data_IF_804981946644
#
_entry.id   IF_804981946644
#
_cell.length_a   1.000
_cell.length_b   1.000
_cell.length_c   1.000
_cell.angle_alpha   90.00
_cell.angle_beta   90.00
_cell.angle_gamma   90.00
#
_symmetry.space_group_name_H-M   'P 1'
#
loop_
_entity.id
_entity.type
_entity.pdbx_description
1 polymer ?
#
# COMPACT_ATOMS: atom_id res chain seq x y z
N UNK A 1 14.48 -6.77 17.77
CA UNK A 1 14.18 -7.83 17.70
C UNK A 1 15.08 -8.36 17.04
N UNK A 2 15.70 -9.62 17.50
CA UNK A 2 17.06 -10.13 17.13
C UNK A 2 16.94 -10.39 15.71
N UNK A 3 17.59 -9.99 14.92
CA UNK A 3 18.01 -10.37 13.30
C UNK A 3 18.19 -11.87 13.48
N UNK A 4 17.30 -12.33 12.93
CA UNK A 4 17.25 -13.57 12.41
C UNK A 4 18.00 -13.83 10.89
N UNK A 5 18.59 -14.57 10.89
CA UNK A 5 19.52 -14.98 9.28
C UNK A 5 18.98 -15.15 8.27
N UNK A 6 18.43 -14.02 7.40
CA UNK A 6 18.11 -14.30 5.91
C UNK A 6 18.97 -14.89 4.99
N UNK A 7 18.29 -15.98 4.81
CA UNK A 7 19.66 -17.10 3.87
C UNK A 7 19.37 -16.78 2.52
N UNK A 8 20.55 -16.25 1.60
CA UNK A 8 20.42 -16.06 0.86
C UNK A 8 20.56 -16.93 -0.43
N UNK A 9 19.56 -17.34 -1.44
CA UNK A 9 19.49 -18.40 -2.24
C UNK A 9 19.79 -17.74 -3.76
N UNK A 10 21.09 -17.80 -4.58
CA UNK A 10 21.65 -17.36 -5.56
C UNK A 10 21.24 -17.99 -6.50
N UNK A 11 20.66 -19.36 -6.65
CA UNK A 11 20.24 -19.91 -8.40
C UNK A 11 18.94 -20.40 -7.96
N UNK A 12 17.97 -20.96 -9.17
CA UNK A 12 16.61 -21.79 -9.14
C UNK A 12 17.14 -23.27 -8.63
N UNK A 13 18.17 -23.85 -8.41
CA UNK A 13 18.33 -25.18 -8.05
C UNK A 13 18.31 -24.87 -6.42
N UNK A 14 19.11 -24.01 -5.74
CA UNK A 14 19.35 -23.63 -4.38
C UNK A 14 17.69 -23.85 -3.96
N UNK A 15 16.83 -22.96 -4.36
CA UNK A 15 15.17 -22.49 -4.42
C UNK A 15 15.09 -23.66 -3.91
N UNK A 16 15.02 -24.35 -5.16
CA UNK A 16 14.35 -26.13 -4.97
C UNK A 16 14.79 -27.26 -4.44
N UNK A 17 15.98 -26.91 -4.03
CA UNK A 17 16.60 -27.47 -2.74
C UNK A 17 15.87 -27.05 -1.65
N UNK A 18 15.81 -25.70 -1.41
CA UNK A 18 15.68 -25.64 0.12
C UNK A 18 13.91 -25.19 0.13
N UNK A 19 12.64 -25.45 -1.13
CA UNK A 19 11.55 -25.90 -0.73
C UNK A 19 11.44 -27.57 -0.91
N UNK A 20 12.24 -28.28 -1.34
CA UNK A 20 12.13 -29.95 -0.81
C UNK A 20 12.57 -30.35 0.65
N UNK A 21 13.64 -29.61 1.02
CA UNK A 21 14.17 -29.93 2.16
C UNK A 21 13.54 -29.06 3.18
N UNK A 22 12.39 -28.11 2.88
CA UNK A 22 11.62 -28.00 4.31
C UNK A 22 10.68 -28.14 4.69
N UNK A 23 11.60 -28.31 6.56
CA UNK A 23 11.11 -28.39 7.44
C UNK A 23 9.51 -28.63 8.12
N UNK A 24 8.79 -27.45 7.62
CA UNK A 24 8.07 -27.23 8.50
C UNK A 24 7.86 -25.89 9.44
N UNK A 25 8.84 -25.52 9.53
CA UNK A 25 9.39 -24.35 10.40
C UNK A 25 9.75 -23.00 9.76
N UNK A 26 9.04 -22.14 10.04
CA UNK A 26 9.30 -20.47 9.51
C UNK A 26 10.91 -20.20 9.37
N UNK A 27 10.77 -19.96 7.93
CA UNK A 27 12.38 -19.64 7.71
C UNK A 27 12.08 -18.27 6.58
N UNK A 28 13.09 -17.36 6.69
CA UNK A 28 13.48 -16.27 5.92
C UNK A 28 14.36 -16.39 5.09
N UNK A 29 14.34 -16.00 3.84
CA UNK A 29 15.30 -15.72 2.73
C UNK A 29 15.27 -15.04 1.72
N UNK A 30 16.31 -14.83 1.45
CA UNK A 30 16.23 -13.77 -0.01
C UNK A 30 16.61 -14.39 -1.98
N UNK A 31 15.87 -13.62 -2.38
CA UNK A 31 16.27 -14.52 -3.96
C UNK A 31 15.92 -13.29 -4.94
N UNK A 32 17.05 -13.18 -5.32
CA UNK A 32 17.04 -12.17 -6.56
C UNK A 32 16.90 -10.52 -5.89
N UNK A 33 17.54 -10.86 -3.99
CA UNK A 33 17.40 -8.95 -3.55
C UNK A 33 16.18 -8.92 -2.88
N UNK A 34 14.90 -9.79 -3.20
CA UNK A 34 13.25 -9.45 -2.59
C UNK A 34 13.77 -10.70 -1.60
N UNK A 35 13.08 -10.49 -0.18
CA UNK A 35 13.20 -11.32 1.15
C UNK A 35 12.04 -11.65 0.72
N UNK A 36 11.85 -13.13 1.07
CA UNK A 36 10.19 -14.11 1.57
C UNK A 36 10.30 -14.88 3.01
N UNK A 37 9.32 -15.13 3.38
CA UNK A 37 9.42 -15.97 4.66
C UNK A 37 8.11 -17.32 3.84
N UNK A 38 8.86 -18.15 4.07
CA UNK A 38 7.80 -19.60 3.94
C UNK A 38 7.11 -19.80 5.42
N UNK A 39 5.44 -20.24 5.11
CA UNK A 39 5.03 -20.62 6.46
C UNK A 39 4.15 -21.73 6.45
N UNK A 40 4.07 -22.55 7.40
CA UNK A 40 2.73 -23.78 7.02
C UNK A 40 2.20 -23.44 7.95
N UNK A 41 0.74 -22.60 7.29
CA UNK A 41 -0.39 -22.45 8.07
C UNK A 41 -1.72 -23.80 8.11
N UNK A 42 -1.61 -23.40 9.50
CA UNK A 42 -2.62 -24.78 10.31
C UNK A 42 -3.97 -24.30 10.02
N UNK A 43 -4.85 -25.93 9.75
CA UNK A 43 -6.53 -25.08 9.84
C UNK A 43 -7.14 -24.42 11.04
N UNK A 44 -7.78 -23.35 10.81
CA UNK A 44 -8.46 -22.74 12.02
C UNK A 44 -8.99 -23.86 12.49
N UNK A 45 -8.77 -24.57 13.65
CA UNK A 45 -10.05 -25.77 14.20
C UNK A 45 -9.30 -26.19 15.45
N UNK A 46 -9.97 -25.88 16.71
CA UNK A 46 -10.17 -26.53 17.95
C UNK A 46 -8.61 -27.10 18.67
N UNK A 47 -8.01 -25.92 19.20
CA UNK A 47 -7.80 -25.98 20.74
C UNK A 47 -6.29 -25.03 20.65
N UNK A 48 -6.25 -24.22 21.60
CA UNK A 48 -5.46 -23.18 21.68
C UNK A 48 -6.03 -21.65 21.70
N UNK A 49 -7.05 -21.13 22.97
CA UNK A 49 -7.00 -20.08 23.41
C UNK A 49 -5.15 -20.00 24.09
N UNK A 50 -4.85 -18.84 23.46
CA UNK A 50 -3.47 -18.40 23.91
C UNK A 50 -2.32 -18.27 22.81
N UNK A 51 -2.72 -17.05 21.77
CA UNK A 51 -1.61 -16.67 20.94
C UNK A 51 -2.60 -15.27 20.24
N UNK A 52 -2.32 -14.36 20.72
CA UNK A 52 -2.35 -13.22 19.92
C UNK A 52 -2.94 -12.91 18.95
N UNK A 53 -4.53 -12.54 18.72
CA UNK A 53 -5.15 -12.16 17.63
C UNK A 53 -4.77 -10.76 18.06
N UNK A 54 -3.77 -10.51 17.01
CA UNK A 54 -3.72 -8.76 17.05
C UNK A 54 -4.38 -8.14 15.84
N UNK A 55 -5.24 -7.78 15.72
CA UNK A 55 -6.12 -7.72 15.02
C UNK A 55 -7.83 -7.27 15.45
N UNK A 56 -7.54 -6.27 16.25
CA UNK A 56 -8.96 -5.39 16.24
C UNK A 56 -8.90 -4.53 16.27
N UNK A 57 -8.81 -3.72 15.28
CA UNK A 57 -9.00 -2.36 15.09
C UNK A 57 -10.43 -2.46 14.73
N UNK A 58 -11.30 -2.14 15.07
CA UNK A 58 -12.75 -1.85 15.01
C UNK A 58 -12.83 -0.77 14.21
N UNK A 59 -13.73 -0.49 13.09
CA UNK A 59 -14.31 0.44 12.21
C UNK A 59 -14.36 -0.28 10.65
N UNK A 60 -16.22 -0.24 10.48
CA UNK A 60 -16.56 0.92 9.70
C UNK A 60 -17.03 0.36 8.02
N UNK A 61 -16.71 -1.05 8.40
CA UNK A 61 -17.51 -2.03 6.89
C UNK A 61 -18.39 -2.80 6.81
N UNK A 62 -19.63 -2.45 6.81
CA UNK A 62 -20.65 -2.75 7.15
C UNK A 62 -21.34 -3.22 5.70
N UNK A 63 -20.28 -3.78 4.88
CA UNK A 63 -20.54 -4.13 3.54
C UNK A 63 -19.80 -5.51 2.76
N UNK A 64 -19.01 -5.74 3.85
CA UNK A 64 -18.22 -7.22 3.68
C UNK A 64 -18.68 -8.26 4.58
N UNK A 65 -19.71 -8.64 5.07
CA UNK A 65 -20.21 -9.38 5.83
C UNK A 65 -20.32 -10.79 5.29
N UNK A 66 -19.50 -11.02 4.46
CA UNK A 66 -19.42 -12.63 3.80
C UNK A 66 -18.50 -12.56 4.36
N UNK A 67 -18.63 -13.86 4.75
CA UNK A 67 -18.03 -14.98 5.69
C UNK A 67 -16.01 -14.87 5.59
N UNK A 68 -15.65 -14.27 6.38
CA UNK A 68 -13.99 -14.30 5.92
C UNK A 68 -13.33 -15.66 5.70
N UNK A 69 -13.17 -15.46 4.05
CA UNK A 69 -12.37 -16.36 3.64
C UNK A 69 -11.23 -17.06 4.34
N UNK A 70 -11.37 -18.53 4.63
CA UNK A 70 -10.79 -19.26 5.88
C UNK A 70 -9.70 -19.54 4.71
N UNK A 71 -8.52 -18.76 4.99
CA UNK A 71 -7.37 -19.39 4.07
C UNK A 71 -6.94 -20.80 4.34
N UNK A 72 -7.17 -21.99 3.18
CA UNK A 72 -6.71 -22.96 3.39
C UNK A 72 -5.49 -23.80 4.26
N UNK A 73 -5.41 -24.81 4.94
CA UNK A 73 -4.09 -25.49 5.81
C UNK A 73 -3.09 -25.12 4.68
N UNK A 74 -2.11 -25.29 4.58
CA UNK A 74 -0.77 -25.79 3.43
C UNK A 74 0.08 -24.98 3.93
N UNK A 75 1.42 -24.63 2.85
CA UNK A 75 2.67 -24.08 2.61
C UNK A 75 2.35 -22.87 2.11
N UNK A 76 2.94 -21.68 2.67
CA UNK A 76 2.96 -20.45 1.99
C UNK A 76 3.82 -19.88 1.82
N UNK A 77 3.64 -18.38 1.07
CA UNK A 77 5.23 -18.12 0.82
C UNK A 77 4.59 -16.45 0.83
N UNK A 78 4.90 -15.48 2.09
CA UNK A 78 5.31 -13.92 2.42
C UNK A 78 6.26 -13.63 1.58
N UNK A 79 5.83 -12.95 0.63
CA UNK A 79 6.90 -12.30 -0.36
C UNK A 79 6.83 -11.07 0.62
N UNK A 80 7.72 -10.14 0.92
CA UNK A 80 7.95 -8.49 1.20
C UNK A 80 8.14 -8.08 -0.10
N UNK A 81 7.53 -6.83 -0.26
CA UNK A 81 7.30 -6.35 -1.54
C UNK A 81 8.78 -5.20 -1.32
N UNK A 82 9.24 -5.33 -2.34
CA UNK A 82 10.88 -4.44 -3.03
C UNK A 82 10.16 -2.89 -2.40
N UNK A 83 9.17 -2.34 -3.07
CA UNK A 83 8.49 -0.94 -3.04
C UNK A 83 7.35 -1.35 -2.77
N UNK A 84 7.15 -0.65 -1.95
CA UNK A 84 5.74 -1.01 -0.66
C UNK A 84 4.26 0.14 -1.37
N UNK A 85 3.03 -0.12 -1.70
CA UNK A 85 2.23 0.47 -2.35
C UNK A 85 1.66 1.28 -1.81
N UNK A 86 1.78 2.85 -1.92
CA UNK A 86 1.15 4.10 -1.63
C UNK A 86 0.03 4.05 -1.54
N UNK A 87 -0.75 3.19 -1.34
CA UNK A 87 -2.38 3.37 -0.88
C UNK A 87 -2.52 2.20 -0.20
N UNK A 88 -3.61 2.68 0.68
CA UNK A 88 -4.42 1.26 1.60
C UNK A 88 -4.41 0.58 0.68
N UNK A 89 -4.42 -0.46 0.46
CA UNK A 89 -4.46 -1.81 -0.70
C UNK A 89 -5.03 -3.28 -0.10
N UNK A 90 -6.00 -3.71 -0.28
CA UNK A 90 -5.56 -4.89 0.21
C UNK A 90 -6.83 -5.94 -1.24
N UNK A 91 -6.07 -6.73 -1.90
CA UNK A 91 -6.37 -7.58 -2.72
C UNK A 91 -5.97 -9.31 -2.88
N UNK A 92 -7.35 -10.30 -2.75
CA UNK A 92 -7.44 -11.17 -2.33
C UNK A 92 -8.35 -12.03 -3.35
N UNK A 93 -7.96 -12.98 -3.84
CA UNK A 93 -8.33 -14.74 -4.57
C UNK A 93 -10.04 -14.12 -4.09
N UNK A 94 -10.94 -14.03 -5.15
CA UNK A 94 -12.13 -13.93 -5.16
C UNK A 94 -12.73 -15.70 -4.93
N UNK A 95 -13.81 -15.68 -4.01
CA UNK A 95 -14.33 -16.96 -3.85
C UNK A 95 -14.92 -17.30 -4.98
N UNK A 96 -15.35 -16.53 -5.57
CA UNK A 96 -16.25 -16.85 -7.27
C UNK A 96 -15.87 -16.05 -8.15
N UNK A 97 -14.99 -16.30 -8.55
CA UNK A 97 -13.86 -15.93 -9.48
C UNK A 97 -15.06 -15.99 -11.20
N UNK A 98 -15.14 -14.41 -11.82
CA UNK A 98 -16.31 -14.53 -12.97
C UNK A 98 -15.60 -15.15 -14.62
N UNK A 99 -16.51 -16.37 -14.19
CA UNK A 99 -16.00 -17.38 -15.94
C UNK A 99 -15.39 -16.68 -16.90
N UNK A 100 -14.24 -17.22 -17.86
CA UNK A 100 -13.78 -16.75 -18.79
C UNK A 100 -13.35 -15.18 -18.96
N UNK A 101 -13.08 -14.68 -18.05
CA UNK A 101 -12.41 -13.23 -17.67
C UNK A 101 -11.37 -12.97 -16.98
N UNK A 102 -10.41 -12.86 -18.09
CA UNK A 102 -8.80 -12.89 -17.73
C UNK A 102 -8.55 -11.41 -16.67
N UNK A 103 -9.29 -10.85 -15.99
CA UNK A 103 -8.64 -9.29 -15.67
C UNK A 103 -9.08 -9.64 -13.84
N UNK A 104 -8.35 -8.59 -13.16
CA UNK A 104 -8.26 -8.41 -11.50
C UNK A 104 -9.25 -8.20 -11.12
N UNK A 105 -10.16 -7.89 -11.29
CA UNK A 105 -11.23 -7.10 -10.87
C UNK A 105 -12.14 -8.66 -10.65
N UNK A 106 -12.13 -9.11 -12.39
CA UNK A 106 -12.70 -10.64 -12.42
C UNK A 106 -11.97 -12.03 -11.55
N UNK A 107 -11.00 -11.97 -10.58
CA UNK A 107 -10.23 -12.92 -9.84
C UNK A 107 -10.08 -12.57 -8.57
N UNK A 108 -10.27 -11.35 -8.50
CA UNK A 108 -9.75 -10.77 -7.03
C UNK A 108 -10.86 -10.15 -6.67
N UNK A 109 -11.00 -9.69 -4.89
CA UNK A 109 -11.84 -8.88 -4.56
C UNK A 109 -10.34 -7.49 -4.17
N UNK A 110 -10.69 -6.54 -4.73
CA UNK A 110 -9.46 -5.54 -4.45
C UNK A 110 -10.85 -4.56 -3.73
N UNK A 111 -9.79 -4.00 -2.78
CA UNK A 111 -10.49 -2.71 -2.14
C UNK A 111 -8.81 -2.07 -2.05
N UNK A 112 -8.99 -1.01 -2.50
CA UNK A 112 -7.87 0.36 -2.68
C UNK A 112 -8.34 1.61 -2.23
N UNK A 113 -7.90 2.24 -1.68
CA UNK A 113 -8.14 4.15 -1.24
C UNK A 113 -7.98 4.83 -2.88
N UNK A 114 -6.77 3.98 -3.30
CA UNK A 114 -6.27 4.52 -4.76
C UNK A 114 -6.09 3.68 -5.69
N UNK A 115 -6.88 3.75 -6.74
CA UNK A 115 -6.92 2.58 -7.72
C UNK A 115 -5.89 2.60 -8.55
N UNK A 116 -5.80 4.05 -9.24
CA UNK A 116 -4.71 4.31 -10.00
C UNK A 116 -3.27 3.85 -9.70
N UNK A 117 -3.18 4.08 -8.54
CA UNK A 117 -1.34 3.52 -8.03
C UNK A 117 -1.31 2.24 -8.02
N UNK A 118 -2.74 1.16 -7.80
CA UNK A 118 -2.37 0.32 -7.72
C UNK A 118 -2.46 -0.19 -9.33
N UNK A 119 -2.73 0.69 -10.48
CA UNK A 119 -2.86 -0.08 -11.66
C UNK A 119 -1.13 0.09 -12.20
N UNK A 120 -0.85 1.23 -11.57
CA UNK A 120 0.86 1.81 -11.94
C UNK A 120 1.38 0.50 -11.58
N UNK A 121 1.61 0.38 -10.03
CA UNK A 121 2.07 -0.74 -9.37
C UNK A 121 1.78 -2.09 -10.00
N UNK A 122 0.71 -2.50 -9.98
CA UNK A 122 0.40 -3.98 -10.68
C UNK A 122 1.23 -4.23 -12.47
N UNK A 123 1.57 -2.02 -12.37
CA UNK A 123 2.13 -2.75 -14.18
C UNK A 123 1.73 -3.62 -15.26
N UNK A 124 2.24 -3.82 -16.16
CA UNK A 124 2.24 -5.06 -17.43
C UNK A 124 2.70 -6.44 -16.89
N UNK A 125 3.17 -6.45 -15.81
CA UNK A 125 4.22 -8.06 -15.72
C UNK A 125 3.21 -8.75 -14.42
N UNK A 126 3.05 -7.81 -13.72
CA UNK A 126 2.60 -8.31 -12.12
C UNK A 126 1.27 -9.18 -12.03
N UNK A 127 0.31 -7.78 -12.64
CA UNK A 127 -0.93 -8.39 -12.74
C UNK A 127 -1.45 -9.57 -13.61
N UNK A 128 -0.70 -9.60 -14.70
CA UNK A 128 -0.78 -11.10 -15.62
C UNK A 128 -0.31 -12.20 -15.14
N UNK A 129 0.74 -12.20 -14.46
CA UNK A 129 1.23 -12.87 -13.19
C UNK A 129 0.25 -13.70 -11.76
N UNK A 130 -0.11 -12.56 -11.89
CA UNK A 130 -1.51 -13.26 -10.37
C UNK A 130 -2.57 -13.63 -10.96
N UNK A 131 -2.80 -13.12 -11.77
CA UNK A 131 -3.91 -13.90 -12.94
C UNK A 131 -3.55 -15.48 -12.53
N UNK A 132 -2.27 -15.52 -14.12
CA UNK A 132 -2.41 -16.98 -14.02
C UNK A 132 -2.05 -17.78 -12.66
N UNK A 133 -1.39 -17.15 -11.39
CA UNK A 133 -1.56 -18.16 -10.89
C UNK A 133 -2.03 -18.39 -9.89
N UNK A 134 -3.49 -17.79 -10.03
CA UNK A 134 -4.38 -17.52 -9.30
C UNK A 134 -5.72 -18.83 -9.14
N UNK A 135 -5.28 -19.30 -10.52
CA UNK A 135 -5.26 -20.66 -10.94
C UNK A 135 -5.41 -22.16 -9.97
N UNK A 136 -4.03 -21.89 -9.33
CA UNK A 136 -3.13 -22.79 -8.56
C UNK A 136 -3.24 -22.71 -6.57
N UNK A 137 -3.14 -20.93 -6.84
CA UNK A 137 -2.88 -20.66 -5.67
C UNK A 137 -3.96 -19.53 -5.13
N UNK A 138 -4.32 -19.86 -3.70
CA UNK A 138 -4.81 -18.37 -2.86
C UNK A 138 -3.72 -17.27 -2.84
N UNK A 139 -4.17 -16.20 -3.07
CA UNK A 139 -3.34 -14.75 -3.34
C UNK A 139 -4.56 -13.84 -2.34
N UNK A 140 -3.18 -13.35 -1.67
CA UNK A 140 -3.76 -12.58 -0.77
C UNK A 140 -2.27 -10.98 -1.32
N UNK A 141 -2.71 -9.76 -1.45
CA UNK A 141 -1.97 -8.61 -1.51
C UNK A 141 -2.28 -7.31 -0.59
N UNK A 142 -1.34 -7.14 0.62
CA UNK A 142 -1.21 -6.06 0.89
C UNK A 142 -0.15 -4.56 0.79
N UNK A 143 -0.10 -3.69 1.17
CA UNK A 143 0.55 -2.74 0.81
C UNK A 143 2.02 -2.78 0.84
N UNK A 144 2.54 -4.22 1.55
CA UNK A 144 4.00 -4.38 1.65
C UNK A 144 4.23 -5.64 1.55
N UNK A 145 3.18 -6.37 1.28
CA UNK A 145 3.48 -7.97 1.48
C UNK A 145 2.20 -8.71 0.63
N UNK A 146 3.46 -9.47 -0.35
CA UNK A 146 2.41 -10.64 -1.24
C UNK A 146 2.18 -12.30 -0.51
N UNK A 147 1.20 -12.40 -0.02
CA UNK A 147 0.92 -13.79 0.09
C UNK A 147 0.55 -14.93 -1.04
N UNK A 148 1.25 -15.80 -1.00
CA UNK A 148 0.74 -16.81 -1.76
C UNK A 148 0.87 -18.52 -1.21
N UNK A 149 -0.24 -18.80 -1.46
CA UNK A 149 -0.41 -20.35 -1.43
C UNK A 149 -1.80 -21.19 -0.93
N UNK A 150 -2.61 -21.94 -0.83
CA UNK A 150 -1.23 -23.20 -0.02
C UNK A 150 -0.62 -24.05 -1.52
N UNK A 151 0.95 -24.15 -1.39
CA UNK A 151 1.22 -24.80 -2.42
C UNK A 151 0.93 -26.76 -2.40
N UNK A 152 0.47 -26.90 -3.25
CA UNK A 152 -0.14 -28.59 -3.59
C UNK A 152 0.87 -29.06 -4.72
N UNK A 153 1.72 -28.07 -5.59
CA UNK A 153 2.63 -28.75 -7.01
C UNK A 153 4.42 -29.01 -5.68
N UNK A 154 4.73 -29.74 -6.98
CA UNK A 154 6.20 -30.10 -6.68
C UNK A 154 7.10 -29.05 -6.36
N UNK A 155 8.43 -28.78 -5.24
CA UNK A 155 9.02 -28.40 -5.43
C UNK A 155 9.78 -27.00 -6.34
N UNK A 156 10.03 -28.13 -7.57
CA UNK A 156 10.44 -27.65 -8.78
C UNK A 156 9.50 -26.53 -9.21
N UNK A 157 8.04 -27.30 -9.70
CA UNK A 157 6.64 -26.10 -9.98
C UNK A 157 6.84 -24.65 -9.43
N UNK A 158 7.05 -24.90 -7.62
CA UNK A 158 7.10 -23.90 -7.03
C UNK A 158 8.20 -22.70 -7.04
N UNK A 159 8.94 -23.52 -7.26
CA UNK A 159 10.64 -22.52 -7.24
C UNK A 159 10.25 -21.30 -9.09
N UNK A 160 9.68 -22.20 -9.60
CA UNK A 160 9.49 -21.50 -11.02
C UNK A 160 8.91 -20.69 -10.61
N UNK A 161 6.75 -20.79 -9.98
CA UNK A 161 6.25 -19.77 -9.63
C UNK A 161 6.89 -18.64 -9.18
N UNK A 162 7.86 -18.79 -8.19
CA UNK A 162 7.96 -18.16 -6.56
C UNK A 162 9.53 -17.11 -8.01
N UNK A 163 10.19 -17.81 -8.92
CA UNK A 163 11.21 -16.88 -9.46
C UNK A 163 10.66 -16.25 -10.69
N UNK A 164 9.51 -16.49 -11.23
CA UNK A 164 8.35 -15.59 -12.08
C UNK A 164 7.70 -14.45 -11.28
N UNK A 165 7.12 -14.63 -9.90
CA UNK A 165 6.27 -13.88 -8.96
C UNK A 165 7.62 -12.44 -9.07
N UNK A 166 8.62 -13.28 -8.01
CA UNK A 166 9.88 -12.34 -8.34
C UNK A 166 10.45 -11.34 -9.51
N UNK A 167 10.31 -12.03 -10.45
CA UNK A 167 10.76 -10.93 -11.98
C UNK A 167 10.04 -10.38 -12.17
N UNK A 168 8.30 -10.72 -11.66
CA UNK A 168 7.49 -9.74 -12.28
C UNK A 168 7.02 -8.48 -10.75
N UNK A 169 8.03 -8.60 -10.07
CA UNK A 169 7.64 -7.38 -8.41
C UNK A 169 8.09 -6.14 -9.86
N UNK A 170 8.06 -5.46 -9.10
CA UNK A 170 8.23 -2.87 -9.44
C UNK A 170 9.64 -3.39 -8.59
N UNK A 171 10.48 -2.99 -9.26
CA UNK A 171 12.00 -1.92 -8.94
C UNK A 171 11.95 -1.29 -8.44
N UNK A 172 12.49 -1.26 -7.50
CA UNK A 172 12.56 0.56 -6.79
C UNK A 172 13.32 1.35 -8.37
N UNK A 173 13.46 2.16 -8.80
CA UNK A 173 14.27 2.71 -10.03
C UNK A 173 15.26 3.32 -9.52
N UNK A 174 16.71 2.96 -10.29
CA UNK A 174 17.82 3.44 -9.99
C UNK A 174 17.73 4.35 -9.44
N UNK A 175 17.10 5.02 -10.23
CA UNK A 175 17.17 7.16 -10.47
C UNK A 175 15.79 7.24 -8.90
N UNK A 176 15.52 6.90 -8.05
CA UNK A 176 14.31 6.84 -7.25
C UNK A 176 15.63 7.14 -6.13
N UNK A 177 15.36 8.27 -5.34
CA UNK A 177 16.40 7.83 -3.51
C UNK A 177 15.72 7.19 -3.20
N UNK A 178 16.85 6.08 -2.62
CA UNK A 178 16.44 5.16 -1.74
C UNK A 178 16.51 6.16 -0.57
N UNK A 179 14.87 5.85 0.26
CA UNK A 179 15.12 6.45 1.76
C UNK A 179 15.42 5.47 2.30
N UNK A 180 16.74 6.18 3.40
CA UNK A 180 16.99 4.82 4.40
C UNK A 180 15.72 4.34 5.42
N UNK A 181 15.91 3.64 5.82
CA UNK A 181 14.84 2.88 7.00
C UNK A 181 14.97 3.75 8.18
N UNK A 182 13.76 4.21 8.81
CA UNK A 182 13.73 5.65 9.35
C UNK A 182 14.14 4.87 10.94
N UNK A 183 13.97 3.50 11.71
CA UNK A 183 14.70 3.05 12.85
C UNK A 183 16.20 2.43 12.32
N UNK A 184 16.54 2.54 11.39
CA UNK A 184 18.21 2.63 10.87
C UNK A 184 18.48 3.65 11.11
N UNK A 185 18.04 4.70 10.73
CA UNK A 185 18.51 6.19 10.22
C UNK A 185 18.84 6.71 11.67
N UNK A 186 17.64 6.21 12.44
CA UNK A 186 17.35 6.88 13.79
C UNK A 186 17.68 6.07 14.63
N UNK A 187 18.68 4.82 14.75
CA UNK A 187 19.28 4.23 15.34
C UNK A 187 21.24 4.59 15.34
N UNK A 188 21.41 5.13 13.82
CA UNK A 188 22.68 5.90 13.68
C UNK A 188 22.69 7.14 14.45
N UNK A 189 21.56 8.01 13.80
CA UNK A 189 21.58 9.65 14.67
C UNK A 189 21.65 9.73 16.29
N UNK A 190 20.78 8.56 16.81
CA UNK A 190 21.10 8.52 17.91
C UNK A 190 19.37 9.45 18.87
N UNK A 191 19.00 10.23 17.94
CA UNK A 191 17.80 11.41 18.12
C UNK A 191 17.15 11.45 16.95
N UNK A 192 15.91 12.28 17.32
CA UNK A 192 14.62 12.02 16.52
C UNK A 192 14.23 13.45 17.11
N UNK A 193 13.84 14.45 16.23
CA UNK A 193 13.38 15.21 16.14
C UNK A 193 12.05 15.77 15.32
N UNK A 194 11.29 16.68 15.91
CA UNK A 194 9.77 16.76 15.32
C UNK A 194 10.03 17.87 14.39
N UNK A 195 9.53 17.68 12.91
CA UNK A 195 9.89 18.73 11.98
C UNK A 195 8.33 19.53 11.52
N UNK A 196 7.07 19.26 11.94
CA UNK A 196 6.07 19.75 11.74
C UNK A 196 4.86 19.13 12.05
N UNK A 197 3.13 19.80 12.44
CA UNK A 197 2.99 18.99 12.90
C UNK A 197 1.47 19.23 12.16
N UNK A 198 0.82 18.60 11.77
CA UNK A 198 -0.39 19.00 10.58
C UNK A 198 -1.46 18.03 11.27
N UNK A 199 -2.79 19.06 10.91
CA UNK A 199 -3.96 18.52 11.11
C UNK A 199 -4.56 18.16 10.14
N UNK A 200 -4.99 16.37 10.90
CA UNK A 200 -5.71 15.64 9.96
C UNK A 200 -4.83 14.93 9.30
N UNK A 201 -5.07 13.21 8.84
CA UNK A 201 -4.43 12.55 8.13
C UNK A 201 -3.88 12.69 6.96
N UNK A 202 -4.49 13.56 6.02
CA UNK A 202 -4.34 13.34 4.91
C UNK A 202 -3.23 14.58 4.37
N UNK A 203 -2.98 15.64 5.20
CA UNK A 203 -1.91 16.60 5.31
C UNK A 203 -0.66 15.97 5.81
N UNK A 204 -0.60 14.86 6.96
CA UNK A 204 0.21 14.04 7.06
C UNK A 204 0.59 13.58 6.12
N UNK A 205 -0.11 12.69 5.56
CA UNK A 205 0.04 11.91 4.04
C UNK A 205 1.39 12.89 3.11
N UNK A 206 0.56 13.61 2.46
CA UNK A 206 1.33 14.78 1.84
C UNK A 206 2.86 15.44 2.17
N UNK A 207 2.59 15.58 3.25
CA UNK A 207 4.13 16.02 3.53
C UNK A 207 5.21 14.84 3.91
N UNK A 208 4.62 13.25 4.55
CA UNK A 208 5.12 12.32 4.52
C UNK A 208 5.84 12.41 2.77
N UNK A 209 4.60 12.31 1.79
CA UNK A 209 5.32 11.78 0.27
C UNK A 209 6.55 12.85 0.07
N UNK A 210 6.04 13.85 0.21
CA UNK A 210 6.96 15.26 -0.15
C UNK A 210 8.60 14.99 0.66
N UNK A 211 8.59 14.88 2.10
CA UNK A 211 9.86 14.59 2.50
C UNK A 211 10.83 13.20 1.74
N UNK A 212 9.46 11.62 1.31
CA UNK A 212 9.88 10.66 0.75
C UNK A 212 10.45 11.04 -0.59
N UNK A 213 10.26 11.86 -1.01
CA UNK A 213 10.19 12.70 -2.72
C UNK A 213 11.91 13.03 -2.64
N UNK A 214 12.07 13.39 -1.34
CA UNK A 214 13.26 14.48 -1.60
C UNK A 214 14.49 13.39 -0.35
N UNK A 215 14.17 11.60 -0.49
CA UNK A 215 14.79 10.93 0.11
C UNK A 215 15.24 10.79 2.18
N UNK A 216 13.91 11.46 2.62
CA UNK A 216 14.37 11.71 3.92
C UNK A 216 13.36 10.83 4.88
N UNK A 217 14.41 10.17 5.79
CA UNK A 217 13.30 8.96 6.23
C UNK A 217 12.68 9.61 7.33
N UNK A 218 11.19 9.41 7.41
CA UNK A 218 10.33 10.54 7.98
C UNK A 218 8.90 9.55 8.23
N UNK A 219 8.59 9.46 9.95
CA UNK A 219 7.00 8.86 10.19
C UNK A 219 6.56 10.22 11.17
N UNK A 220 5.07 9.33 11.42
CA UNK A 220 4.27 10.12 12.00
C UNK A 220 4.33 9.18 13.93
N UNK A 221 4.07 10.63 14.50
CA UNK A 221 3.92 10.38 16.05
C UNK A 221 2.83 10.72 16.27
N UNK A 222 2.13 10.55 17.36
CA UNK A 222 0.47 10.73 17.72
C UNK A 222 -0.63 10.73 17.12
N UNK A 223 -1.12 9.89 16.55
CA UNK A 223 -1.72 9.14 16.28
C UNK A 223 -2.19 8.21 17.49
N UNK A 224 -3.05 8.85 18.56
CA UNK A 224 -3.60 7.81 19.53
C UNK A 224 -4.40 6.24 18.65
N UNK A 225 -4.03 5.21 18.99
CA UNK A 225 -4.83 4.00 18.94
C UNK A 225 -6.14 4.29 17.89
N UNK A 226 -5.88 3.44 16.88
CA UNK A 226 -6.25 3.01 15.50
C UNK A 226 -7.57 3.29 16.09
N UNK A 227 -8.58 3.74 15.09
CA UNK A 227 -10.22 3.75 14.73
C UNK A 227 -10.08 4.53 13.25
N UNK A 228 -9.99 4.36 12.49
CA UNK A 228 -10.52 4.71 11.31
C UNK A 228 -12.02 5.41 11.76
N UNK A 229 -12.07 6.29 11.36
CA UNK A 229 -13.24 6.86 11.59
C UNK A 229 -13.92 8.28 12.79
N UNK A 230 -12.93 8.46 13.42
CA UNK A 230 -13.39 9.08 14.64
C UNK A 230 -12.07 10.00 14.73
N UNK A 231 -11.53 11.20 14.02
CA UNK A 231 -10.99 12.72 14.35
C UNK A 231 -10.65 13.01 13.02
N UNK A 232 -11.41 13.90 12.58
CA UNK A 232 -11.05 14.64 11.60
C UNK A 232 -10.21 15.51 12.03
N UNK A 233 -9.50 15.58 13.23
CA UNK A 233 -9.14 16.49 13.87
C UNK A 233 -7.61 16.43 14.66
N UNK A 234 -7.05 15.07 14.51
CA UNK A 234 -6.51 14.31 14.90
C UNK A 234 -4.75 15.12 15.06
N UNK A 235 -4.41 15.67 15.70
CA UNK A 235 -2.97 16.66 15.32
C UNK A 235 -1.76 15.34 15.37
N UNK A 236 -1.41 15.23 13.93
CA UNK A 236 0.04 14.32 13.62
C UNK A 236 1.23 14.92 13.84
N UNK A 237 2.08 14.52 14.35
CA UNK A 237 3.43 15.21 14.47
C UNK A 237 4.34 14.30 13.18
N UNK A 238 4.82 14.92 12.55
CA UNK A 238 6.15 14.32 11.60
C UNK A 238 7.62 14.52 12.59
N UNK A 239 8.10 13.12 12.20
CA UNK A 239 9.51 13.41 12.77
C UNK A 239 10.40 12.52 12.02
N UNK A 240 12.00 13.20 11.85
CA UNK A 240 12.42 12.47 11.02
C UNK A 240 14.38 12.30 11.87
N UNK A 241 15.41 11.79 11.28
CA UNK A 241 16.56 11.71 12.47
C UNK A 241 16.93 13.28 12.55
N UNK A 242 17.77 13.59 13.61
CA UNK A 242 18.39 14.79 13.94
C UNK A 242 18.88 14.76 12.17
N UNK A 243 19.73 14.53 11.84
CA UNK A 243 20.44 14.76 10.73
C UNK A 243 20.18 15.22 9.37
N UNK A 244 18.23 14.85 9.57
CA UNK A 244 17.60 15.35 8.45
C UNK A 244 16.91 16.86 8.41
N UNK A 245 17.10 16.94 9.62
CA UNK A 245 15.75 18.13 10.24
C UNK A 245 15.72 19.52 9.71
N UNK A 246 17.24 19.64 9.48
CA UNK A 246 16.82 21.33 8.43
C UNK A 246 16.25 20.87 7.13
N UNK A 247 17.25 20.06 6.40
CA UNK A 247 16.43 19.69 4.95
C UNK A 247 15.11 19.20 4.85
N UNK A 248 14.54 18.70 5.91
CA UNK A 248 13.10 17.99 6.44
C UNK A 248 11.97 19.64 6.32
N UNK A 249 12.58 20.39 7.15
CA UNK A 249 12.14 21.77 7.41
C UNK A 249 12.02 22.68 5.75
N UNK A 250 12.69 22.76 5.08
CA UNK A 250 13.58 23.24 3.74
C UNK A 250 12.15 22.75 2.95
N UNK A 251 12.09 21.31 2.79
CA UNK A 251 11.50 20.45 2.10
C UNK A 251 9.84 20.83 2.37
N UNK A 252 9.50 20.79 3.35
CA UNK A 252 8.01 20.77 3.79
C UNK A 252 7.94 22.66 3.74
N UNK A 253 8.84 23.30 3.85
CA UNK A 253 8.34 25.01 3.11
C UNK A 253 8.03 24.71 1.82
N UNK A 254 8.81 24.46 0.93
CA UNK A 254 9.05 25.02 -0.43
C UNK A 254 7.22 24.10 -0.92
N UNK A 255 6.80 22.77 -0.26
CA UNK A 255 5.31 22.17 -0.48
C UNK A 255 4.09 23.26 0.16
N UNK A 256 4.33 23.67 1.11
CA UNK A 256 3.52 24.81 1.46
C UNK A 256 2.97 25.84 0.60
N UNK A 257 4.41 26.24 0.49
CA UNK A 257 4.67 27.32 -0.45
C UNK A 257 3.40 27.49 -2.35
N UNK A 258 3.96 26.22 -2.27
CA UNK A 258 3.16 25.92 -3.67
C UNK A 258 1.36 25.38 -3.57
N UNK A 259 1.54 25.08 -2.23
CA UNK A 259 -0.12 24.83 -2.22
C UNK A 259 -0.97 26.21 -2.06
N UNK A 260 0.14 27.09 -1.56
CA UNK A 260 -0.35 28.39 -1.33
C UNK A 260 -0.81 29.12 -2.51
N UNK A 261 -0.18 29.00 -3.47
CA UNK A 261 0.12 29.31 -4.84
C UNK A 261 -1.10 29.31 -5.90
N UNK A 262 -1.63 28.07 -5.87
CA UNK A 262 -2.82 27.35 -6.30
C UNK A 262 -4.03 27.55 -6.06
N UNK A 263 -4.21 28.22 -5.19
CA UNK A 263 -5.70 28.70 -4.23
C UNK A 263 -5.97 29.51 -4.26
N UNK A 264 -5.39 30.65 -5.72
CA UNK A 264 -5.60 32.15 -5.59
C UNK A 264 -6.42 32.48 -6.60
N UNK A 265 -6.38 31.32 -7.81
CA UNK A 265 -6.76 31.64 -9.47
C UNK A 265 -8.71 31.62 -9.57
N UNK A 266 -8.87 31.93 -8.48
CA UNK A 266 -10.56 31.70 -8.63
C UNK A 266 -11.41 33.01 -8.05
N UNK A 267 -10.65 34.17 -8.18
CA UNK A 267 -11.21 35.38 -7.66
C UNK A 267 -11.00 36.63 -8.71
N UNK A 268 -11.28 36.54 -9.65
CA UNK A 268 -11.75 37.25 -10.62
C UNK A 268 -12.67 37.54 -11.36
N UNK A 269 -13.80 37.16 -11.84
CA UNK A 269 -14.83 37.87 -12.52
C UNK A 269 -15.97 38.53 -12.23
N UNK A 270 -15.89 39.90 -11.76
CA UNK A 270 -16.25 41.25 -11.72
C UNK A 270 -16.42 42.01 -12.85
N UNK A 271 -17.30 41.71 -13.94
CA UNK A 271 -17.12 42.75 -14.84
C UNK A 271 -18.56 42.98 -15.05
N UNK A 272 -18.88 44.21 -14.30
CA UNK A 272 -20.45 44.71 -14.44
C UNK A 272 -20.48 45.72 -15.88
N UNK A 273 -21.26 45.32 -16.43
CA UNK A 273 -21.96 46.88 -17.94
C UNK A 273 -22.71 45.88 -18.25
N UNK A 274 -23.89 46.53 -17.93
CA UNK A 274 -25.06 46.95 -18.99
C UNK A 274 -26.76 47.52 -18.08
N UNK A 275 -26.62 48.95 -17.55
CA UNK A 275 -27.18 49.42 -17.62
C UNK A 275 -27.90 49.93 -18.54
N UNK A 276 -29.38 49.64 -19.14
CA UNK A 276 -29.80 49.97 -20.65
C UNK A 276 -31.27 49.74 -20.79
N UNK A 277 -32.21 50.36 -20.07
CA UNK A 277 -33.39 50.95 -20.86
C UNK A 277 -34.87 50.90 -20.22
N UNK A 278 -35.13 51.54 -19.56
CA UNK A 278 -36.51 51.68 -18.92
C UNK A 278 -37.09 52.09 -20.79
N UNK A 279 -38.79 52.19 -21.20
CA UNK A 279 -39.13 52.51 -21.68
C UNK A 279 -41.07 51.96 -21.97
N UNK A 280 -41.64 51.93 -20.98
CA UNK A 280 -43.18 51.80 -21.01
C UNK A 280 -43.21 52.41 -22.10
N UNK A 281 -44.63 51.58 -23.32
CA UNK A 281 -45.38 52.69 -24.30
C UNK A 281 -46.63 51.55 -24.08
N UNK A 282 -47.90 51.48 -23.61
CA UNK A 282 -48.53 50.53 -24.00
C UNK A 282 -49.46 51.04 -25.81
N UNK A 283 -49.62 50.03 -26.48
CA UNK A 283 -50.72 50.13 -27.87
C UNK A 283 -51.59 48.88 -27.79
N UNK A 284 -52.96 49.49 -27.69
CA UNK A 284 -53.84 48.57 -27.98
C UNK A 284 -53.98 48.36 -29.36
N UNK A 285 -54.56 47.35 -29.97
CA UNK A 285 -55.43 47.16 -30.87
C UNK A 285 -55.22 45.88 -31.69
N UNK A 286 -56.21 45.56 -31.30
CA UNK A 286 -57.52 45.39 -32.55
C UNK A 286 -57.87 44.41 -33.51
N UNK A 287 -58.74 43.55 -33.57
CA UNK A 287 -59.64 43.21 -34.90
C UNK A 287 -58.51 41.96 -35.83
N UNK A 288 -58.77 40.63 -35.98
CA UNK A 288 -59.40 39.91 -36.82
C UNK A 288 -59.66 38.63 -36.68
#
# INVERSE_FOLDING_TARGET
>A
MGRRDVEELGTVEDLERFFAEFDGKARRCSFGGVEFELERRRMPGTMGVGGAVVGLAAGGFAGLAAGAPRTPPGLYVTVTLPVAIRSDLLLRTSDRPEAGKESLDACFGIDASDRSALDEYMGKGLGETLIRLNRRYVIELDSERLILGPFEAGPADFAADVVELIAALPRPSPDEPVVPDFDEAAERDGDVVEVAQRSGPVAAELALAALAAAGIPSRTIGAGGGVFGAAFDAVVRLVVPASFAERAMEVLREAEDLEASEGDEDDEEDGEGDEGGGGADDDDGDDR
#
